data_IF_426048067212
#
_entry.id   IF_426048067212
#
_cell.length_a   1.000
_cell.length_b   1.000
_cell.length_c   1.000
_cell.angle_alpha   90.00
_cell.angle_beta   90.00
_cell.angle_gamma   90.00
#
_symmetry.space_group_name_H-M   'P 1'
#
loop_
_entity.id
_entity.type
_entity.pdbx_description
1 polymer ?
#
# COMPACT_ATOMS: atom_id res chain seq x y z
N UNK A 1 9.02 5.24 -26.77
CA UNK A 1 8.21 4.79 -25.71
C UNK A 1 9.93 4.45 -24.79
N UNK A 2 9.65 5.70 -24.06
CA UNK A 2 10.85 5.28 -22.76
C UNK A 2 10.24 3.23 -21.72
N UNK A 3 11.86 2.81 -21.83
CA UNK A 3 11.49 2.06 -21.01
C UNK A 3 10.94 2.28 -19.71
N UNK A 4 10.51 1.30 -18.81
CA UNK A 4 9.50 1.77 -17.99
C UNK A 4 10.60 1.51 -16.71
N UNK A 5 11.10 0.99 -17.08
CA UNK A 5 12.71 0.58 -15.81
C UNK A 5 13.08 2.09 -15.46
N UNK A 6 13.53 2.70 -16.50
CA UNK A 6 13.99 4.36 -16.23
C UNK A 6 13.73 5.49 -15.95
N UNK A 7 11.95 5.38 -15.37
CA UNK A 7 11.29 6.80 -14.63
C UNK A 7 12.35 7.49 -14.08
N UNK A 8 13.14 8.20 -14.38
CA UNK A 8 13.98 9.50 -13.13
C UNK A 8 13.58 9.43 -11.75
N UNK A 9 12.12 9.71 -11.81
CA UNK A 9 11.41 9.70 -10.88
C UNK A 9 11.27 9.31 -9.52
N UNK A 10 11.56 7.88 -9.49
CA UNK A 10 11.82 6.87 -9.16
C UNK A 10 13.14 6.56 -8.73
N UNK A 11 13.94 7.49 -9.34
CA UNK A 11 15.29 7.20 -8.40
C UNK A 11 15.51 7.70 -7.11
N UNK A 12 16.30 7.21 -6.40
CA UNK A 12 17.26 7.96 -5.23
C UNK A 12 18.02 9.33 -5.72
N UNK A 13 17.10 10.82 -4.82
CA UNK A 13 18.47 11.92 -5.32
C UNK A 13 20.01 11.85 -4.81
N UNK A 14 20.94 11.92 -5.19
CA UNK A 14 22.02 12.36 -4.87
C UNK A 14 22.62 10.70 -4.31
N UNK A 15 23.34 10.55 -3.39
CA UNK A 15 23.73 9.50 -3.05
C UNK A 15 23.22 9.33 -2.15
N UNK A 16 22.01 9.65 -1.35
CA UNK A 16 21.78 9.23 -0.42
C UNK A 16 19.93 8.10 -0.68
N UNK A 17 20.40 6.71 0.00
CA UNK A 17 19.49 5.83 -0.32
C UNK A 17 18.14 6.36 0.55
N UNK A 18 17.80 7.48 1.05
CA UNK A 18 17.08 7.68 1.97
C UNK A 18 16.28 8.64 1.66
N UNK A 19 16.53 9.00 0.46
CA UNK A 19 16.17 10.49 -0.12
C UNK A 19 15.17 9.89 -1.80
N UNK A 20 13.91 8.90 -1.31
CA UNK A 20 13.50 8.45 -2.59
C UNK A 20 12.31 9.00 -1.88
N UNK A 21 11.61 10.27 -3.75
CA UNK A 21 10.21 10.93 -3.85
C UNK A 21 9.43 9.67 -2.92
N UNK A 22 8.94 8.57 -3.64
CA UNK A 22 7.87 7.70 -3.39
C UNK A 22 7.83 6.77 -2.54
N UNK A 23 9.39 6.61 -1.34
CA UNK A 23 9.23 5.83 -0.18
C UNK A 23 9.79 4.36 -1.17
N UNK A 24 9.98 4.61 -2.32
CA UNK A 24 10.74 3.14 -2.60
C UNK A 24 11.86 2.37 -2.36
N UNK A 25 12.10 2.59 -0.72
CA UNK A 25 13.26 1.87 -0.32
C UNK A 25 13.49 0.94 -0.54
N UNK A 26 14.80 -0.19 -1.28
CA UNK A 26 15.26 -1.30 -1.72
C UNK A 26 15.03 -2.22 -0.55
N UNK A 27 15.78 -1.64 0.28
CA UNK A 27 15.77 -2.23 1.65
C UNK A 27 15.06 -2.21 2.97
N UNK A 28 13.82 -1.89 1.77
CA UNK A 28 13.07 -1.80 3.74
C UNK A 28 13.03 -2.52 4.65
N UNK A 29 12.91 -3.78 4.32
CA UNK A 29 12.50 -5.06 5.46
C UNK A 29 14.03 -4.91 6.19
N UNK A 30 14.94 -4.60 5.89
CA UNK A 30 16.13 -4.55 6.78
C UNK A 30 16.18 -3.31 8.20
N UNK A 31 14.79 -2.83 7.56
CA UNK A 31 14.62 -1.79 9.25
C UNK A 31 13.21 -1.81 9.66
N UNK A 32 12.04 -2.63 8.69
CA UNK A 32 10.69 -2.47 9.06
C UNK A 32 10.32 -4.26 8.99
N UNK A 33 10.63 -4.89 10.13
CA UNK A 33 10.42 -6.28 10.85
C UNK A 33 9.02 -6.71 9.96
N UNK A 34 9.05 -7.98 8.97
CA UNK A 34 8.09 -8.37 8.55
C UNK A 34 6.91 -8.58 9.93
N UNK A 35 7.87 -9.96 10.79
CA UNK A 35 7.15 -10.65 11.74
C UNK A 35 6.79 -9.64 12.55
N UNK A 36 7.23 -8.55 12.91
CA UNK A 36 6.84 -7.38 14.12
C UNK A 36 5.48 -6.94 13.59
N UNK A 37 5.42 -6.75 12.67
CA UNK A 37 3.82 -5.99 11.30
C UNK A 37 2.77 -7.46 11.89
N UNK A 38 3.26 -8.95 11.09
CA UNK A 38 2.03 -9.93 11.90
C UNK A 38 1.75 -10.28 12.80
N UNK A 39 2.44 -10.12 13.73
CA UNK A 39 2.11 -10.01 15.72
C UNK A 39 0.95 -8.47 15.88
N UNK A 40 1.30 -7.76 15.06
CA UNK A 40 0.25 -6.20 15.10
C UNK A 40 -0.88 -7.18 14.34
N UNK A 41 -1.21 -7.93 13.86
CA UNK A 41 -2.49 -8.35 13.37
C UNK A 41 -3.02 -8.92 14.27
N UNK A 42 -4.54 -8.67 14.54
CA UNK A 42 -5.40 -9.81 15.28
C UNK A 42 -6.44 -9.67 15.03
N UNK A 43 -7.28 -11.06 15.01
CA UNK A 43 -8.19 -12.08 14.34
C UNK A 43 -9.42 -11.17 14.17
N UNK A 44 -10.34 -10.18 15.38
CA UNK A 44 -10.99 -9.05 14.94
C UNK A 44 -10.51 -7.79 13.92
N UNK A 45 -9.44 -7.78 13.79
CA UNK A 45 -9.48 -7.09 12.11
C UNK A 45 -9.88 -7.87 11.09
N UNK A 46 -10.34 -8.47 10.87
CA UNK A 46 -10.34 -9.23 9.98
C UNK A 46 -12.27 -9.60 9.67
N UNK A 47 -12.71 -9.46 8.40
CA UNK A 47 -14.24 -9.74 8.72
C UNK A 47 -14.54 -11.80 7.96
N UNK A 48 -15.26 -11.32 9.30
CA UNK A 48 -15.78 -13.65 8.73
C UNK A 48 -16.18 -13.74 7.10
N UNK A 49 -15.36 -14.23 6.51
CA UNK A 49 -16.11 -14.34 5.14
C UNK A 49 -16.62 -15.95 5.38
N UNK A 50 -17.85 -15.75 4.81
CA UNK A 50 -18.26 -17.53 4.42
C UNK A 50 -17.40 -17.78 2.94
N UNK A 51 -17.25 -19.29 3.51
CA UNK A 51 -16.54 -20.15 2.42
C UNK A 51 -16.99 -20.76 0.99
N UNK A 52 -17.52 -19.67 0.65
CA UNK A 52 -18.37 -20.06 -0.53
C UNK A 52 -17.59 -19.14 -2.14
N UNK A 53 -16.62 -18.93 -2.18
CA UNK A 53 -15.64 -17.94 -2.90
C UNK A 53 -14.51 -17.69 -2.45
N UNK A 54 -13.47 -17.15 -3.29
CA UNK A 54 -12.25 -17.04 -3.17
C UNK A 54 -12.05 -15.32 -2.66
N UNK A 55 -11.26 -15.57 -1.79
CA UNK A 55 -10.78 -14.35 -0.89
C UNK A 55 -10.02 -13.65 -1.86
N UNK A 56 -10.84 -12.29 -2.31
CA UNK A 56 -9.82 -11.04 -3.04
C UNK A 56 -8.86 -10.27 -1.91
N UNK A 57 -7.99 -10.07 -2.23
CA UNK A 57 -7.24 -9.33 -1.40
C UNK A 57 -6.21 -8.17 -2.38
N UNK A 58 -6.13 -7.20 -1.46
CA UNK A 58 -5.13 -5.58 -2.32
C UNK A 58 -4.15 -5.64 -0.76
N UNK A 59 -2.61 -5.82 -1.82
CA UNK A 59 -1.50 -5.16 -1.03
C UNK A 59 -1.13 -3.69 -1.45
N UNK A 60 -1.23 -3.10 -1.24
CA UNK A 60 -1.03 -1.52 -1.75
C UNK A 60 0.50 -1.07 -1.01
N UNK A 61 1.49 -0.67 -2.11
CA UNK A 61 2.69 -0.92 -1.95
C UNK A 61 3.91 -1.65 -0.98
N UNK A 62 3.59 -2.82 -2.12
CA UNK A 62 4.03 -4.64 -1.56
C UNK A 62 5.76 -4.38 -1.81
N UNK A 63 6.39 -3.15 -2.15
CA UNK A 63 8.08 -3.11 -2.30
C UNK A 63 8.55 -4.82 -2.91
N UNK A 64 9.23 -5.18 -1.93
CA UNK A 64 9.90 -6.86 -2.40
C UNK A 64 9.00 -7.77 -2.37
N UNK A 65 7.62 -7.41 -1.44
CA UNK A 65 6.80 -8.97 -1.26
C UNK A 65 6.93 -9.63 -0.25
N UNK A 66 8.01 -9.14 0.48
CA UNK A 66 8.57 -9.98 1.94
C UNK A 66 7.34 -9.99 2.39
N UNK A 67 6.59 -8.84 3.04
CA UNK A 67 4.83 -8.79 3.85
C UNK A 67 4.21 -9.78 3.26
N UNK A 68 4.16 -9.58 1.60
CA UNK A 68 2.75 -9.37 0.80
C UNK A 68 3.06 -11.32 1.02
N UNK A 69 3.83 -11.94 1.05
CA UNK A 69 4.11 -13.62 1.07
C UNK A 69 3.74 -13.73 2.08
N UNK A 70 3.87 -13.39 3.52
CA UNK A 70 4.14 -13.50 5.20
C UNK A 70 2.54 -13.16 5.00
N UNK A 71 2.21 -12.47 4.57
CA UNK A 71 -0.15 -11.77 4.47
C UNK A 71 -0.18 -13.08 3.95
N UNK A 72 -0.14 -13.51 2.84
CA UNK A 72 -0.78 -14.65 2.28
C UNK A 72 -0.68 -15.57 2.88
N UNK A 73 0.50 -16.16 3.34
CA UNK A 73 0.48 -18.03 4.38
C UNK A 73 -0.42 -17.16 5.84
N UNK A 74 -0.57 -16.07 5.84
CA UNK A 74 -1.26 -15.95 7.40
C UNK A 74 -2.18 -15.87 6.96
N UNK A 75 -3.23 -15.60 5.82
CA UNK A 75 -4.19 -15.37 5.54
C UNK A 75 -5.04 -16.98 5.26
N UNK A 76 -4.19 -17.80 4.82
CA UNK A 76 -4.26 -18.77 4.06
C UNK A 76 -4.81 -19.70 5.25
N UNK A 77 -3.88 -19.42 6.59
CA UNK A 77 -4.28 -20.01 7.67
C UNK A 77 -5.36 -19.45 8.50
N UNK A 78 -5.70 -18.80 8.01
CA UNK A 78 -6.88 -17.74 8.71
C UNK A 78 -8.12 -18.33 8.06
N UNK A 79 -8.43 -18.44 6.80
CA UNK A 79 -9.25 -18.78 6.07
C UNK A 79 -9.11 -20.29 5.36
N UNK A 80 -8.77 -21.43 6.27
CA UNK A 80 -8.03 -22.49 5.71
C UNK A 80 -8.89 -23.15 4.62
N UNK A 81 -10.26 -23.04 4.38
CA UNK A 81 -11.21 -23.29 3.52
C UNK A 81 -11.25 -22.61 2.15
N UNK A 82 -10.64 -21.67 2.16
CA UNK A 82 -11.16 -20.75 0.81
C UNK A 82 -9.99 -19.96 0.17
N UNK A 83 -10.21 -20.50 -0.90
CA UNK A 83 -8.73 -20.01 -1.63
C UNK A 83 -8.38 -18.39 -1.73
N UNK A 84 -7.39 -17.97 -1.39
CA UNK A 84 -7.26 -16.44 -1.02
C UNK A 84 -5.91 -16.21 -2.17
N UNK A 85 -6.35 -15.07 -3.06
CA UNK A 85 -5.72 -14.12 -3.99
C UNK A 85 -5.12 -12.66 -3.48
N UNK A 86 -3.91 -12.58 -4.25
CA UNK A 86 -3.83 -10.97 -3.94
C UNK A 86 -3.16 -10.92 -5.23
N UNK A 87 -3.78 -9.26 -5.36
CA UNK A 87 -2.88 -8.21 -6.40
C UNK A 87 -2.33 -7.42 -5.48
N UNK A 88 -0.64 -7.35 -5.90
CA UNK A 88 0.43 -6.87 -5.29
C UNK A 88 0.58 -5.43 -5.81
N UNK A 89 0.45 -4.27 -5.43
CA UNK A 89 0.80 -3.22 -6.26
C UNK A 89 1.85 -2.20 -5.63
N UNK A 90 3.16 -2.43 -6.32
CA UNK A 90 3.74 -0.65 -6.23
C UNK A 90 4.25 -0.07 -7.47
N UNK A 91 4.79 0.90 -6.93
CA UNK A 91 4.92 1.82 -7.96
C UNK A 91 6.57 2.04 -8.83
N UNK A 92 7.06 1.00 -8.37
CA UNK A 92 8.34 0.85 -8.62
C UNK A 92 8.34 -0.39 -9.39
N UNK A 93 8.84 -0.33 -10.67
CA UNK A 93 9.03 -1.75 -11.75
C UNK A 93 9.71 -2.91 -11.09
N UNK A 94 11.06 -2.08 -10.63
CA UNK A 94 12.80 -2.46 -9.80
C UNK A 94 12.34 -3.51 -8.86
N UNK A 95 11.39 -3.00 -8.19
CA UNK A 95 10.72 -3.17 -7.09
C UNK A 95 10.39 -4.95 -7.11
N UNK A 96 8.67 -4.64 -7.88
CA UNK A 96 8.08 -5.85 -8.79
C UNK A 96 8.51 -6.77 -8.99
N UNK A 97 9.91 -6.30 -10.24
CA UNK A 97 10.64 -7.54 -10.98
C UNK A 97 11.18 -8.23 -9.34
N UNK A 98 11.88 -7.60 -8.59
CA UNK A 98 12.41 -8.31 -7.31
C UNK A 98 11.33 -9.15 -6.36
N UNK A 99 10.42 -8.66 -5.88
CA UNK A 99 8.91 -9.09 -5.83
C UNK A 99 8.23 -10.68 -6.78
N UNK A 100 8.84 -10.35 -8.14
CA UNK A 100 8.20 -11.46 -8.85
C UNK A 100 8.58 -12.41 -8.62
N UNK A 101 8.46 -13.76 -7.38
CA UNK A 101 8.77 -15.16 -7.20
C UNK A 101 7.19 -15.44 -7.94
N UNK A 102 7.31 -16.74 -8.35
CA UNK A 102 6.15 -17.34 -9.17
C UNK A 102 5.59 -18.32 -7.71
N UNK A 103 4.51 -17.78 -7.27
CA UNK A 103 3.60 -17.81 -5.80
C UNK A 103 2.11 -18.24 -6.95
N UNK A 104 1.75 -19.14 -6.87
CA UNK A 104 0.31 -19.40 -7.73
C UNK A 104 -0.66 -18.31 -7.56
N UNK A 105 -1.13 -17.79 -6.17
CA UNK A 105 -2.02 -17.07 -6.48
C UNK A 105 -1.78 -15.46 -5.90
N UNK A 106 -0.61 -15.15 -5.81
CA UNK A 106 0.14 -13.80 -5.95
C UNK A 106 0.37 -13.39 -7.19
N UNK A 107 -0.36 -11.96 -7.79
CA UNK A 107 -0.08 -11.14 -8.89
C UNK A 107 0.53 -9.94 -8.30
N UNK A 108 1.88 -10.07 -8.56
CA UNK A 108 2.89 -8.37 -8.41
C UNK A 108 2.75 -7.51 -10.10
N UNK A 109 2.23 -6.25 -9.60
CA UNK A 109 2.10 -5.47 -10.65
C UNK A 109 2.41 -4.28 -10.19
N UNK A 110 3.53 -3.55 -11.54
CA UNK A 110 4.12 -1.91 -11.16
C UNK A 110 3.19 -1.56 -11.54
N UNK A 111 2.43 -0.31 -11.05
CA UNK A 111 1.71 0.14 -11.42
C UNK A 111 0.90 1.78 -10.31
N UNK A 112 0.81 3.12 -10.92
CA UNK A 112 0.12 4.32 -9.72
C UNK A 112 -0.87 3.97 -9.60
N UNK A 113 -1.23 3.85 -8.53
CA UNK A 113 -2.95 3.20 -8.26
C UNK A 113 -3.56 5.29 -8.26
N UNK A 114 -2.58 6.06 -8.28
CA UNK A 114 -3.75 7.23 -8.32
C UNK A 114 -3.88 7.42 -9.85
N UNK A 115 -3.14 6.83 -10.56
CA UNK A 115 -3.24 7.17 -11.98
C UNK A 115 -5.01 6.31 -12.55
N UNK A 116 -5.14 6.93 -13.61
CA UNK A 116 -6.32 5.77 -14.24
C UNK A 116 -6.00 3.89 -14.74
N UNK A 117 -4.54 4.53 -15.26
CA UNK A 117 -4.34 2.83 -15.42
C UNK A 117 -3.90 1.70 -14.29
N UNK A 118 -3.73 2.41 -13.20
CA UNK A 118 -3.90 1.73 -11.74
C UNK A 118 -5.35 1.34 -11.78
N UNK A 119 -6.36 2.48 -11.32
CA UNK A 119 -7.39 1.91 -11.57
C UNK A 119 -8.12 1.21 -12.31
N UNK A 120 -7.94 0.93 -13.36
CA UNK A 120 -8.34 -0.30 -14.86
C UNK A 120 -7.72 -1.66 -14.19
N UNK A 121 -6.47 -1.28 -14.43
CA UNK A 121 -5.87 -2.72 -13.44
C UNK A 121 -6.41 -3.54 -12.48
N UNK A 122 -6.66 -2.88 -11.44
CA UNK A 122 -7.89 -3.24 -10.41
C UNK A 122 -8.85 -4.20 -10.66
N UNK A 123 -9.85 -2.85 -11.82
CA UNK A 123 -11.06 -3.25 -12.42
C UNK A 123 -11.13 -4.51 -12.75
N UNK A 124 -10.22 -4.65 -13.91
CA UNK A 124 -9.58 -6.11 -14.98
C UNK A 124 -9.36 -6.98 -13.77
N UNK A 125 -8.74 -6.67 -12.70
CA UNK A 125 -8.47 -8.11 -11.70
C UNK A 125 -10.02 -8.30 -10.94
N UNK A 126 -10.60 -7.59 -10.50
CA UNK A 126 -11.75 -8.30 -10.20
C UNK A 126 -12.76 -8.34 -10.74
N UNK A 127 -12.62 -8.25 -12.06
CA UNK A 127 -13.78 -8.46 -13.17
C UNK A 127 -13.66 -10.41 -13.76
N UNK A 128 -12.38 -10.50 -13.33
CA UNK A 128 -11.46 -11.86 -13.61
C UNK A 128 -12.53 -13.06 -12.21
N UNK A 129 -12.42 -12.23 -11.33
CA UNK A 129 -13.13 -13.23 -10.34
C UNK A 129 -14.53 -12.71 -10.66
N UNK A 130 -15.55 -12.38 -11.63
CA UNK A 130 -16.37 -11.62 -10.98
C UNK A 130 -16.70 -10.80 -9.92
N UNK A 131 -15.90 -9.89 -9.39
CA UNK A 131 -16.17 -9.52 -7.74
C UNK A 131 -16.39 -7.84 -7.81
N UNK A 132 -17.33 -7.22 -7.32
CA UNK A 132 -17.01 -5.79 -7.27
C UNK A 132 -16.05 -5.01 -6.65
N UNK A 133 -15.60 -5.77 -5.07
CA UNK A 133 -14.63 -5.32 -4.52
C UNK A 133 -13.41 -6.16 -3.77
N UNK A 134 -12.55 -6.23 -3.84
CA UNK A 134 -11.63 -6.83 -2.18
C UNK A 134 -12.23 -7.20 -1.05
N UNK A 135 -12.09 -7.88 -0.56
CA UNK A 135 -12.55 -8.44 0.68
C UNK A 135 -11.82 -7.75 1.76
N UNK A 136 -10.26 -7.88 1.47
CA UNK A 136 -9.54 -7.09 2.70
C UNK A 136 -8.87 -6.19 1.37
N UNK A 137 -7.86 -4.84 1.90
CA UNK A 137 -6.79 -3.92 1.29
C UNK A 137 -5.86 -3.57 2.37
N UNK A 138 -4.68 -3.77 2.41
CA UNK A 138 -3.38 -3.58 3.04
C UNK A 138 -3.17 -2.34 2.55
N UNK A 139 -2.68 -1.15 3.44
CA UNK A 139 -1.61 -0.20 2.44
C UNK A 139 -0.87 -0.11 4.32
N UNK A 140 0.47 -0.21 4.13
CA UNK A 140 1.29 -0.91 5.14
C UNK A 140 2.40 0.32 5.06
N UNK A 141 2.60 1.52 5.43
CA UNK A 141 3.35 2.51 5.55
C UNK A 141 3.07 3.21 3.77
N UNK A 142 2.51 3.13 3.13
CA UNK A 142 2.28 3.99 2.35
C UNK A 142 1.51 4.98 2.14
N UNK A 143 0.60 5.24 2.94
CA UNK A 143 -0.47 6.51 2.56
C UNK A 143 0.38 7.64 2.27
N UNK A 144 1.72 8.32 3.82
CA UNK A 144 2.19 8.98 3.55
C UNK A 144 2.50 9.61 1.99
N UNK A 145 3.39 8.48 1.99
CA UNK A 145 4.09 8.42 0.28
C UNK A 145 2.87 9.03 -0.91
N UNK A 146 1.88 8.55 -0.44
CA UNK A 146 0.50 9.22 -1.55
C UNK A 146 0.04 10.31 -1.57
N UNK A 147 -0.11 10.60 -0.09
CA UNK A 147 -0.37 12.07 0.58
C UNK A 147 0.60 13.35 -0.10
N UNK A 148 1.49 12.72 0.28
CA UNK A 148 3.02 14.04 -0.20
C UNK A 148 3.40 14.04 -1.70
N UNK A 149 2.70 13.20 -2.05
CA UNK A 149 3.18 13.50 -3.28
C UNK A 149 1.83 14.12 -4.42
N UNK A 150 0.82 13.98 -4.01
CA UNK A 150 -0.65 14.21 -4.37
C UNK A 150 -1.34 15.52 -3.57
N UNK A 151 -0.78 15.68 -2.69
CA UNK A 151 -1.74 16.82 -2.15
C UNK A 151 -3.32 15.94 -1.14
N UNK A 152 -3.63 17.00 -0.48
CA UNK A 152 -5.15 16.52 0.04
C UNK A 152 -6.19 15.99 -0.97
N UNK A 153 -6.59 16.86 -1.80
CA UNK A 153 -7.30 16.67 -2.70
C UNK A 153 -7.49 14.89 -3.44
N UNK A 154 -5.81 14.96 -3.91
CA UNK A 154 -5.79 13.46 -4.41
C UNK A 154 -5.70 12.60 -3.57
N UNK A 155 -5.68 12.33 -2.24
CA UNK A 155 -5.27 11.79 -0.92
C UNK A 155 -7.13 11.24 -0.46
N UNK A 156 -7.68 11.82 -0.92
CA UNK A 156 -9.25 12.05 -0.37
C UNK A 156 -9.88 11.32 -0.86
N UNK A 157 -9.90 11.62 -2.44
CA UNK A 157 -10.39 10.55 -3.90
C UNK A 157 -9.71 9.18 -3.94
N UNK A 158 -8.41 9.45 -3.13
CA UNK A 158 -7.48 7.72 -2.84
C UNK A 158 -8.45 7.11 -1.70
N UNK A 159 -8.82 7.66 -0.83
CA UNK A 159 -9.64 7.32 0.95
C UNK A 159 -10.83 6.47 0.07
N UNK A 160 -11.56 7.56 -0.59
CA UNK A 160 -12.70 7.29 -1.44
C UNK A 160 -12.95 5.59 -2.06
N UNK A 161 -11.63 6.12 -2.57
CA UNK A 161 -11.49 5.17 -3.91
C UNK A 161 -11.51 3.55 -2.92
N UNK A 162 -10.36 3.50 -1.81
CA UNK A 162 -10.37 2.56 -1.17
C UNK A 162 -11.71 1.92 -0.18
N UNK A 163 -12.82 3.22 0.40
CA UNK A 163 -14.10 2.82 0.54
C UNK A 163 -14.80 1.90 -0.04
N UNK A 164 -15.14 2.43 -1.55
CA UNK A 164 -16.19 2.02 -2.50
C UNK A 164 -15.54 0.37 -3.37
N UNK A 165 -13.92 0.21 -3.11
CA UNK A 165 -13.33 -0.80 -3.85
C UNK A 165 -13.07 -1.93 -2.68
N UNK A 166 -13.11 -2.11 -1.52
CA UNK A 166 -12.93 -2.79 -0.03
C UNK A 166 -13.55 -3.15 0.68
N UNK A 167 -13.98 -4.02 1.40
CA UNK A 167 -15.04 -4.43 1.83
C UNK A 167 -14.09 -4.14 3.54
N UNK A 168 -12.97 -4.39 3.89
CA UNK A 168 -12.29 -4.62 5.11
C UNK A 168 -10.92 -3.65 4.59
N UNK A 169 -10.49 -2.77 4.90
CA UNK A 169 -8.81 -1.46 5.41
C UNK A 169 -8.18 -1.99 6.43
N UNK A 170 -6.96 -2.25 5.78
CA UNK A 170 -5.77 -2.61 7.26
C UNK A 170 -4.94 -1.34 6.50
N UNK A 171 -4.79 -0.03 7.39
CA UNK A 171 -3.82 0.73 7.41
C UNK A 171 -2.42 1.03 8.62
N UNK A 172 -1.45 0.69 8.33
CA UNK A 172 -0.28 1.44 8.71
C UNK A 172 0.06 2.77 8.53
N UNK A 173 -0.57 3.73 9.26
CA UNK A 173 -0.25 5.31 9.23
C UNK A 173 0.88 5.52 9.09
N UNK A 174 1.33 6.49 8.58
CA UNK A 174 2.83 6.81 9.22
C UNK A 174 3.06 8.20 10.12
N UNK A 175 2.97 8.56 11.26
CA UNK A 175 2.73 9.62 11.92
C UNK A 175 3.84 11.17 11.20
N UNK A 176 2.89 12.31 11.86
CA UNK A 176 3.73 13.52 11.02
C UNK A 176 5.26 13.74 10.72
N UNK A 177 5.84 13.08 12.32
CA UNK A 177 7.01 13.11 12.34
C UNK A 177 7.98 12.51 10.74
N UNK A 178 7.45 11.23 10.18
CA UNK A 178 7.85 11.17 8.98
C UNK A 178 7.65 11.74 7.48
N UNK A 179 6.59 12.74 7.34
CA UNK A 179 6.49 13.52 6.72
C UNK A 179 8.02 15.20 7.05
N UNK A 180 7.84 15.08 8.04
CA UNK A 180 9.24 15.80 8.03
C UNK A 180 10.58 14.92 8.13
N UNK A 181 10.85 14.19 8.33
CA UNK A 181 12.07 13.00 8.08
C UNK A 181 12.11 13.19 6.22
N UNK A 182 10.86 12.36 5.84
CA UNK A 182 11.10 12.93 4.54
C UNK A 182 11.69 14.08 3.75
N UNK A 183 11.08 14.90 4.43
CA UNK A 183 11.49 16.23 3.68
C UNK A 183 12.83 16.93 4.07
N UNK A 184 13.13 15.85 5.38
CA UNK A 184 14.94 16.83 5.47
C UNK A 184 15.87 15.92 4.80
N UNK A 185 15.60 14.21 4.48
CA UNK A 185 16.40 13.75 3.75
C UNK A 185 15.88 14.24 2.25
N UNK A 186 15.16 15.02 1.37
CA UNK A 186 15.39 15.07 0.15
C UNK A 186 16.04 16.70 -0.03
N UNK A 187 15.70 17.23 1.26
CA UNK A 187 16.86 18.81 1.21
C UNK A 187 18.29 18.56 1.27
N UNK A 188 18.64 17.29 2.15
CA UNK A 188 20.10 17.31 2.18
C UNK A 188 20.50 16.36 1.53
N UNK A 189 19.55 16.02 0.48
CA UNK A 189 19.92 15.24 -0.73
C UNK A 189 20.10 16.41 -2.54
N UNK A 190 20.01 17.47 -1.59
CA UNK A 190 19.67 18.58 -2.97
C UNK A 190 18.69 18.81 -4.26
N UNK A 191 17.80 17.66 -3.97
CA UNK A 191 16.20 17.75 -4.50
C UNK A 191 15.45 18.88 -3.60
N UNK A 192 14.27 18.80 -4.86
CA UNK A 192 13.49 20.05 -4.54
C UNK A 192 12.62 19.46 -2.46
N UNK A 193 11.90 19.97 -1.94
CA UNK A 193 11.18 20.00 -0.94
C UNK A 193 9.28 19.20 -1.48
N UNK A 194 9.21 18.75 -0.51
CA UNK A 194 7.78 18.47 -0.47
C UNK A 194 7.12 19.57 0.14
N UNK A 195 6.00 19.62 -0.50
CA UNK A 195 5.10 21.04 -0.38
C UNK A 195 4.26 20.80 1.27
N UNK A 196 5.10 19.89 2.62
CA UNK A 196 4.09 19.75 3.82
C UNK A 196 3.75 20.48 4.26
N UNK A 197 4.09 21.83 4.68
CA UNK A 197 3.28 23.50 5.43
C UNK A 197 1.80 23.52 4.46
N UNK A 198 1.53 23.10 3.26
CA UNK A 198 0.25 23.24 2.77
C UNK A 198 -0.46 22.44 3.21
N UNK A 199 -0.12 20.90 3.46
CA UNK A 199 -0.96 19.45 3.97
C UNK A 199 -1.65 19.90 5.08
N UNK A 200 -2.78 18.93 5.18
CA UNK A 200 -3.23 18.97 6.05
C UNK A 200 -3.23 17.69 7.11
N UNK A 201 -3.43 17.61 8.37
CA UNK A 201 -2.92 16.24 9.03
C UNK A 201 -4.25 15.22 8.86
N UNK A 202 -4.74 14.77 7.62
CA UNK A 202 -5.90 13.93 7.46
C UNK A 202 -5.81 12.83 7.96
N UNK A 203 -5.23 11.87 8.07
CA UNK A 203 -5.01 10.82 8.74
C UNK A 203 -4.99 11.00 10.52
N UNK A 204 -4.38 11.50 10.70
CA UNK A 204 -4.28 12.19 11.91
C UNK A 204 -5.78 12.14 12.70
N UNK A 205 -6.89 13.19 11.92
CA UNK A 205 -8.16 13.18 12.09
C UNK A 205 -9.19 12.09 11.65
N UNK A 206 -8.60 11.05 10.70
CA UNK A 206 -9.50 9.47 10.03
C UNK A 206 -9.10 8.88 11.51
N UNK A 207 -7.86 8.27 12.04
CA UNK A 207 -8.08 7.91 13.75
C UNK A 207 -8.96 8.21 14.81
N UNK A 208 -9.44 9.75 14.50
CA UNK A 208 -10.32 9.61 15.44
C UNK A 208 -11.92 10.14 15.02
N UNK A 209 -11.99 9.99 14.12
CA UNK A 209 -12.94 10.35 13.19
C UNK A 209 -13.97 8.77 12.62
N UNK A 210 -14.53 8.27 13.18
CA UNK A 210 -15.70 7.21 12.40
C UNK A 210 -16.68 7.68 11.76
N UNK A 211 -16.17 8.58 11.24
CA UNK A 211 -16.84 9.43 10.01
C UNK A 211 -16.53 8.41 8.69
N UNK A 212 -15.33 7.73 8.41
CA UNK A 212 -14.91 7.01 7.18
C UNK A 212 -16.29 5.85 7.83
N UNK A 213 -17.63 6.09 7.06
CA UNK A 213 -18.37 4.90 7.49
C UNK A 213 -17.79 3.71 6.29
N UNK A 214 -16.99 3.16 6.66
CA UNK A 214 -15.79 1.90 5.88
C UNK A 214 -16.56 0.86 6.71
N UNK A 215 -16.89 -0.13 6.46
CA UNK A 215 -17.99 -1.23 7.23
C UNK A 215 -16.91 -2.00 8.11
N UNK A 216 -15.41 -1.98 7.84
CA UNK A 216 -14.53 -2.51 8.84
C UNK A 216 -13.17 -1.67 8.48
N UNK A 217 -12.42 -0.86 9.33
CA UNK A 217 -11.49 -0.11 9.18
C UNK A 217 -10.48 0.09 10.59
N UNK A 218 -9.12 -1.31 10.34
CA UNK A 218 -8.08 -1.02 11.72
C UNK A 218 -6.95 -0.24 11.34
N UNK A 219 -6.44 0.40 12.41
CA UNK A 219 -5.35 0.82 11.96
C UNK A 219 -4.31 0.27 13.49
N UNK A 220 -3.05 -0.34 12.70
CA UNK A 220 -1.80 -0.43 13.41
C UNK A 220 -1.37 0.90 13.85
N UNK A 221 -1.47 0.31 15.18
CA UNK A 221 -0.25 1.31 16.01
C UNK A 221 0.56 1.39 16.63
N UNK A 222 2.46 2.12 16.43
CA UNK A 222 2.95 1.53 17.08
C UNK A 222 3.64 2.44 17.75
#
# INVERSE_FOLDING_TARGET
MGNPLEDPSLLFYGKDPGAAKFGNFINYYSFHSVNERLQNLHHDMFPILQNTSPILIMDIGCNTGELTIQLYRYLESLYPNTEVHILALDIDPILIERASREIKNILFVSCNIIADSGKKIITEYLQKFNKKSFDITFCFSVTMWIHINNGDDKFIEFLSFLKTSSKCIIIEPQPWKCYKNAQRRMKRAGAGSFPITALERIMQYAAQCSTLNVPQMAQITH
#
